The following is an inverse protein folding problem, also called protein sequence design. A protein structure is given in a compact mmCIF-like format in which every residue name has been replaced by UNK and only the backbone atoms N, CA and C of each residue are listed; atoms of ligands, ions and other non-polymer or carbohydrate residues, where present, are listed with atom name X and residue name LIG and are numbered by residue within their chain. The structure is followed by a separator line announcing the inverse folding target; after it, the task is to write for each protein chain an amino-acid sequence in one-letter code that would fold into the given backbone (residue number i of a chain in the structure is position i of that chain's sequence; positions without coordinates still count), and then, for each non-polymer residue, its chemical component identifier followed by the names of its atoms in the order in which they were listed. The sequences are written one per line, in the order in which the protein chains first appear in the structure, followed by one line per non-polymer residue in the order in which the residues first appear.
data_IF_516682363512
#
_entry.id   IF_516682363512
#
_cell.length_a   1.000
_cell.length_b   1.000
_cell.length_c   1.000
_cell.angle_alpha   90.00
_cell.angle_beta   90.00
_cell.angle_gamma   90.00
#
_symmetry.space_group_name_H-M   'P 1'
#
loop_
_entity.id
_entity.type
_entity.pdbx_description
1 polymer ?
#
# COMPACT_ATOMS: atom_id res chain seq x y z
N UNK A 1 -13.63 34.03 44.97
CA UNK A 1 -13.81 32.52 45.46
C UNK A 1 -12.43 32.46 44.94
N UNK A 2 -11.69 32.08 45.78
CA UNK A 2 -10.40 30.85 46.04
C UNK A 2 -10.26 29.61 45.75
N UNK A 3 -10.22 28.65 44.87
CA UNK A 3 -9.44 27.41 44.42
C UNK A 3 -8.84 27.14 44.94
N UNK A 4 -8.32 26.72 46.36
CA UNK A 4 -7.38 25.97 46.38
C UNK A 4 -6.98 24.33 45.75
N UNK A 5 -5.77 24.54 45.35
CA UNK A 5 -4.83 22.98 45.62
C UNK A 5 -5.32 21.46 45.45
N UNK A 6 -4.66 21.20 44.47
CA UNK A 6 -3.63 20.01 45.09
C UNK A 6 -2.40 19.15 43.99
N UNK A 7 -1.21 19.48 43.81
CA UNK A 7 -0.34 18.68 43.01
C UNK A 7 -0.25 17.49 44.09
N UNK A 8 0.21 16.24 43.15
CA UNK A 8 0.51 15.25 43.15
C UNK A 8 1.30 15.11 42.56
N UNK A 9 2.72 14.97 42.78
CA UNK A 9 3.74 14.30 41.97
C UNK A 9 3.76 12.83 42.65
N UNK A 10 3.73 11.68 41.79
CA UNK A 10 4.25 10.36 42.00
C UNK A 10 5.55 10.32 41.50
N UNK A 11 6.82 10.31 42.20
CA UNK A 11 8.04 9.79 42.10
C UNK A 11 8.03 8.51 42.51
N UNK A 12 8.46 7.31 41.29
CA UNK A 12 9.17 6.08 41.67
C UNK A 12 9.58 5.59 40.81
N UNK A 13 11.15 5.71 41.12
CA UNK A 13 12.27 4.81 40.10
C UNK A 13 11.80 3.29 40.57
N UNK A 14 12.23 2.62 39.47
CA UNK A 14 12.32 1.04 39.46
C UNK A 14 13.17 0.81 38.42
N UNK A 15 13.78 -0.35 39.06
CA UNK A 15 15.11 -1.29 38.54
C UNK A 15 14.54 -1.95 37.50
N UNK A 16 15.93 -2.34 36.95
CA UNK A 16 16.44 -3.82 36.51
C UNK A 16 16.02 -4.28 35.09
N UNK A 17 16.98 -4.45 33.98
CA UNK A 17 17.27 -5.45 32.65
C UNK A 17 17.16 -7.12 33.50
N UNK A 18 17.03 -7.79 32.81
CA UNK A 18 17.78 -8.68 32.52
C UNK A 18 18.17 -8.98 31.12
N UNK A 19 19.65 -9.65 30.24
CA UNK A 19 19.77 -10.05 29.33
C UNK A 19 18.88 -11.22 28.87
N UNK A 20 19.24 -11.76 27.61
CA UNK A 20 19.05 -13.21 27.05
C UNK A 20 18.65 -13.36 26.08
N UNK A 21 18.90 -14.04 24.45
CA UNK A 21 19.56 -15.08 24.09
C UNK A 21 20.21 -14.58 23.03
N UNK A 22 21.09 -14.78 22.38
CA UNK A 22 22.28 -15.10 21.11
C UNK A 22 21.60 -16.08 20.80
N UNK A 23 21.02 -16.17 19.67
CA UNK A 23 21.13 -17.66 18.77
C UNK A 23 21.94 -17.27 17.14
N UNK A 24 23.01 -17.69 17.27
CA UNK A 24 24.03 -18.10 16.32
C UNK A 24 22.83 -18.36 15.33
N UNK A 25 22.53 -18.08 13.86
CA UNK A 25 22.25 -18.83 13.11
C UNK A 25 22.68 -18.55 11.63
N UNK A 26 24.21 -18.32 11.27
CA UNK A 26 24.84 -19.51 10.40
C UNK A 26 24.49 -18.79 8.94
N UNK A 27 25.59 -18.14 8.42
CA UNK A 27 25.14 -18.10 6.78
C UNK A 27 24.98 -19.28 6.03
N UNK A 28 24.06 -18.92 5.06
CA UNK A 28 24.42 -19.48 3.94
C UNK A 28 24.84 -18.60 2.37
N UNK A 29 26.29 -18.35 2.68
CA UNK A 29 26.85 -17.61 1.30
C UNK A 29 26.16 -18.76 -0.33
N UNK A 30 25.11 -18.45 -0.46
CA UNK A 30 24.74 -18.73 -1.67
C UNK A 30 24.85 -17.99 -2.77
N UNK A 31 25.65 -17.74 -3.85
CA UNK A 31 26.10 -17.20 -5.23
C UNK A 31 25.45 -17.75 -6.13
N UNK A 32 24.97 -17.04 -7.08
CA UNK A 32 24.52 -17.37 -8.35
C UNK A 32 22.75 -16.54 -8.70
N UNK A 33 23.03 -15.34 -9.45
CA UNK A 33 21.96 -14.94 -10.76
C UNK A 33 22.07 -15.87 -11.62
N UNK A 34 20.65 -16.02 -11.68
CA UNK A 34 20.09 -16.42 -13.49
C UNK A 34 19.10 -16.71 -13.73
N UNK A 35 18.64 -15.49 -14.24
CA UNK A 35 17.46 -15.25 -15.13
C UNK A 35 16.96 -16.54 -15.74
N UNK A 36 15.55 -17.11 -15.29
CA UNK A 36 14.83 -18.14 -16.38
C UNK A 36 13.67 -17.33 -16.98
N UNK A 37 13.87 -17.35 -18.57
CA UNK A 37 13.41 -17.23 -19.58
C UNK A 37 11.46 -18.30 -19.57
N UNK A 38 11.26 -18.00 -20.08
CA UNK A 38 9.37 -18.42 -20.70
C UNK A 38 9.01 -20.15 -19.94
N UNK A 39 8.12 -20.21 -19.05
CA UNK A 39 7.49 -21.37 -19.06
C UNK A 39 7.31 -22.50 -19.88
N UNK A 40 7.45 -23.58 -19.79
CA UNK A 40 6.85 -24.58 -21.07
C UNK A 40 5.34 -24.97 -20.46
N UNK A 41 4.82 -24.87 -21.21
CA UNK A 41 3.20 -25.44 -21.15
C UNK A 41 3.41 -27.59 -21.08
N UNK A 42 2.60 -27.81 -20.17
CA UNK A 42 3.09 -29.57 -20.21
C UNK A 42 1.53 -29.90 -21.52
N UNK A 43 2.21 -31.23 -21.99
CA UNK A 43 1.86 -31.58 -23.33
C UNK A 43 0.76 -31.90 -23.13
N UNK A 44 -0.42 -31.54 -22.33
CA UNK A 44 -2.15 -31.88 -22.37
C UNK A 44 -2.40 -30.22 -22.83
N UNK A 45 -1.44 -29.23 -22.68
CA UNK A 45 -2.08 -27.87 -23.34
C UNK A 45 -2.31 -27.13 -22.11
N UNK A 46 -2.27 -27.81 -20.69
CA UNK A 46 -2.45 -26.85 -19.64
C UNK A 46 -1.16 -26.33 -19.11
N UNK A 47 -1.52 -24.97 -18.39
CA UNK A 47 -0.04 -24.68 -17.87
C UNK A 47 0.48 -25.65 -16.86
N UNK A 48 1.89 -25.01 -16.80
CA UNK A 48 2.64 -25.77 -15.97
C UNK A 48 2.69 -25.28 -14.87
N UNK A 49 1.19 -25.64 -14.12
CA UNK A 49 1.41 -25.26 -12.17
C UNK A 49 2.74 -25.48 -11.29
N UNK A 50 3.53 -26.74 -11.68
CA UNK A 50 4.68 -26.62 -11.12
C UNK A 50 5.68 -25.60 -11.23
N UNK A 51 5.17 -24.47 -10.80
CA UNK A 51 6.45 -23.21 -10.00
C UNK A 51 7.25 -23.46 -8.79
N UNK A 52 8.86 -23.56 -9.95
CA UNK A 52 9.58 -23.57 -8.54
C UNK A 52 9.09 -22.34 -7.02
N UNK A 53 9.20 -23.00 -5.61
CA UNK A 53 9.08 -21.95 -4.77
C UNK A 53 10.43 -20.86 -4.94
N UNK A 54 9.67 -19.45 -5.45
CA UNK A 54 10.56 -18.45 -5.25
C UNK A 54 10.77 -18.33 -3.76
N UNK A 55 12.06 -18.11 -3.64
CA UNK A 55 12.55 -16.94 -2.09
C UNK A 55 11.82 -15.92 -2.16
N UNK A 56 11.27 -15.75 -0.84
CA UNK A 56 10.40 -14.56 -0.13
C UNK A 56 11.46 -13.26 -0.67
N UNK A 57 11.17 -12.26 -1.13
CA UNK A 57 11.85 -11.03 -1.40
C UNK A 57 12.21 -10.57 0.21
N UNK A 58 13.42 -9.79 0.02
CA UNK A 58 14.12 -9.44 1.32
C UNK A 58 13.25 -8.44 1.95
N UNK A 59 13.08 -8.46 3.09
CA UNK A 59 12.47 -7.65 4.10
C UNK A 59 13.36 -6.45 4.15
N UNK A 60 12.29 -5.35 3.99
CA UNK A 60 12.48 -3.54 3.84
C UNK A 60 13.13 -3.64 5.25
N UNK A 61 13.82 -2.82 5.08
CA UNK A 61 15.13 -2.23 6.27
C UNK A 61 14.41 -1.32 6.95
N UNK A 62 14.63 -1.06 8.19
CA UNK A 62 13.91 -0.26 9.42
C UNK A 62 13.56 1.22 8.62
N UNK A 63 15.14 1.58 8.33
CA UNK A 63 15.72 2.69 7.59
C UNK A 63 14.54 3.19 6.53
N UNK A 64 14.83 2.19 5.55
CA UNK A 64 13.98 2.15 4.42
C UNK A 64 12.31 2.37 4.85
N UNK A 65 12.00 1.61 5.40
CA UNK A 65 10.63 2.24 6.21
C UNK A 65 9.78 3.02 6.56
N UNK A 66 11.20 3.50 7.43
CA UNK A 66 11.13 5.17 7.64
C UNK A 66 10.65 6.07 6.45
N UNK A 67 11.95 5.76 5.67
CA UNK A 67 12.17 7.00 4.55
C UNK A 67 10.86 6.75 3.30
N UNK A 68 10.00 5.47 3.38
CA UNK A 68 8.83 5.43 2.20
C UNK A 68 7.32 5.82 2.88
N UNK A 69 7.21 5.95 4.21
CA UNK A 69 6.53 6.78 5.35
C UNK A 69 6.58 7.58 5.32
N UNK A 70 7.69 8.86 5.11
CA UNK A 70 7.93 9.61 4.92
C UNK A 70 7.24 10.73 3.91
N UNK A 71 7.90 9.63 2.75
CA UNK A 71 7.52 10.00 1.40
C UNK A 71 6.33 9.77 0.94
N UNK A 72 5.27 8.81 1.86
CA UNK A 72 4.13 8.73 1.28
C UNK A 72 3.23 9.52 2.19
N UNK A 73 3.95 9.96 3.68
CA UNK A 73 3.15 11.22 4.29
C UNK A 73 3.42 12.82 3.44
N UNK A 74 4.30 13.21 2.98
CA UNK A 74 4.70 14.10 2.46
C UNK A 74 3.69 14.50 1.08
N UNK A 75 3.60 12.94 -0.05
CA UNK A 75 2.50 12.79 -0.94
C UNK A 75 1.50 13.27 -0.42
N UNK A 76 1.08 12.99 0.77
CA UNK A 76 -0.64 13.32 1.15
C UNK A 76 -1.02 14.58 1.76
N UNK A 77 0.41 15.12 2.44
CA UNK A 77 0.13 16.61 2.83
C UNK A 77 0.39 17.56 1.94
N UNK A 78 0.84 16.98 0.64
CA UNK A 78 0.87 18.13 -0.42
C UNK A 78 -0.69 18.26 -1.11
N UNK A 79 -0.98 19.18 -1.09
CA UNK A 79 -2.68 19.15 -1.58
C UNK A 79 -1.79 19.26 -3.08
N UNK A 80 -2.34 18.04 -3.92
CA UNK A 80 -2.57 17.38 -5.45
C UNK A 80 -2.94 19.27 -5.53
N UNK A 81 -2.77 20.39 -6.01
CA UNK A 81 -3.15 21.76 -6.00
C UNK A 81 -4.12 21.64 -7.66
N UNK A 82 -5.09 20.07 -7.80
CA UNK A 82 -6.21 20.22 -8.50
C UNK A 82 -7.13 20.08 -7.96
N UNK A 83 -7.41 21.16 -6.86
CA UNK A 83 -9.25 21.54 -6.90
C UNK A 83 -9.30 21.69 -8.06
N UNK A 84 -9.78 21.14 -8.56
CA UNK A 84 -11.08 21.28 -10.01
C UNK A 84 -11.64 22.39 -9.60
N UNK A 85 -11.22 23.68 -10.92
CA UNK A 85 -11.76 25.26 -10.50
C UNK A 85 -13.43 24.46 -10.19
N UNK A 86 -14.28 25.87 -9.82
CA UNK A 86 -16.05 25.69 -10.17
C UNK A 86 -16.22 25.06 -11.22
N UNK A 87 -15.93 26.09 -12.19
CA UNK A 87 -15.98 25.94 -14.03
C UNK A 87 -15.21 24.33 -14.49
N UNK A 88 -14.65 23.65 -13.99
CA UNK A 88 -14.14 22.12 -13.86
C UNK A 88 -15.03 21.13 -13.37
N UNK A 89 -15.41 21.63 -12.11
CA UNK A 89 -16.61 20.43 -11.86
C UNK A 89 -17.86 20.53 -12.24
N UNK A 90 -18.32 22.08 -13.10
CA UNK A 90 -19.61 22.13 -13.28
C UNK A 90 -19.20 21.57 -14.91
N UNK A 91 -18.17 21.87 -15.79
CA UNK A 91 -18.04 20.75 -16.68
C UNK A 91 -17.90 19.63 -16.35
N UNK A 92 -17.33 18.69 -15.87
CA UNK A 92 -17.97 17.07 -15.13
C UNK A 92 -19.13 16.65 -14.95
N UNK A 93 -19.78 17.62 -14.45
CA UNK A 93 -21.31 17.55 -13.96
C UNK A 93 -22.00 17.83 -15.43
N UNK A 94 -22.10 18.44 -16.26
CA UNK A 94 -22.79 17.87 -17.77
C UNK A 94 -21.74 17.07 -18.23
N UNK A 95 -20.93 16.85 -18.68
CA UNK A 95 -20.39 15.60 -19.06
C UNK A 95 -20.93 13.74 -18.53
N UNK A 96 -20.95 14.09 -17.37
CA UNK A 96 -21.68 12.90 -16.47
C UNK A 96 -23.15 12.83 -16.63
N UNK A 97 -24.06 13.71 -17.16
CA UNK A 97 -24.98 14.28 -17.56
C UNK A 97 -25.22 13.20 -18.61
N UNK A 98 -24.72 14.08 -19.73
CA UNK A 98 -24.76 13.45 -21.19
C UNK A 98 -24.71 12.05 -21.30
N UNK A 99 -23.38 11.45 -20.58
CA UNK A 99 -23.27 10.71 -20.38
C UNK A 99 -24.35 9.47 -20.25
N UNK A 100 -25.14 9.66 -19.14
CA UNK A 100 -26.19 8.85 -18.06
C UNK A 100 -27.22 8.92 -19.73
N UNK A 101 -27.30 10.15 -20.07
CA UNK A 101 -28.64 10.42 -21.58
C UNK A 101 -28.30 9.69 -22.26
N UNK A 102 -27.56 9.84 -22.72
CA UNK A 102 -26.92 8.95 -24.06
C UNK A 102 -26.90 6.61 -23.65
N UNK A 103 -26.89 6.46 -22.47
CA UNK A 103 -26.79 5.34 -22.21
C UNK A 103 -28.13 4.66 -21.45
N UNK A 104 -29.08 6.07 -21.19
CA UNK A 104 -30.52 5.98 -21.23
C UNK A 104 -31.28 5.32 -22.42
N UNK A 105 -30.73 6.32 -23.53
CA UNK A 105 -31.35 6.12 -24.64
C UNK A 105 -31.31 4.37 -25.26
N UNK A 106 -29.71 4.12 -25.13
CA UNK A 106 -29.60 3.03 -25.66
C UNK A 106 -29.85 1.86 -25.06
N UNK A 107 -30.45 1.83 -23.57
CA UNK A 107 -31.18 0.84 -23.13
C UNK A 107 -32.81 1.00 -23.11
N UNK A 108 -33.46 2.31 -23.66
CA UNK A 108 -34.70 2.47 -24.19
C UNK A 108 -35.14 2.27 -25.52
N UNK A 109 -33.78 2.72 -26.52
CA UNK A 109 -33.54 1.69 -27.77
C UNK A 109 -33.03 0.56 -28.02
N UNK A 110 -34.17 -0.34 -27.28
CA UNK A 110 -34.07 -1.96 -27.79
C UNK A 110 -33.93 -1.64 -29.04
N UNK A 111 -33.00 -2.15 -29.79
CA UNK A 111 -32.99 -1.80 -31.07
C UNK A 111 -34.17 -2.89 -31.71
N UNK A 112 -35.06 -2.30 -32.66
CA UNK A 112 -36.03 -2.67 -33.33
C UNK A 112 -36.04 -4.40 -33.88
N UNK A 113 -36.07 -5.51 -32.70
CA UNK A 113 -35.32 -7.00 -33.41
C UNK A 113 -37.29 -7.40 -32.57
#
# INVERSE_FOLDING_TARGET
MKIMARIRHFSAAGLAAPCLISLLISGCAGTGSRSVTASPTQPDGYPNLNMPMEAAAPQISAEEKTRMTEELSGKRLRPENSQASAAETERLRRLALERQQEMLSQIESPADR
#
